data_IF_299545582696
#
_entry.id   IF_299545582696
#
_cell.length_a   1.000
_cell.length_b   1.000
_cell.length_c   1.000
_cell.angle_alpha   90.00
_cell.angle_beta   90.00
_cell.angle_gamma   90.00
#
_symmetry.space_group_name_H-M   'P 1'
#
loop_
_entity.id
_entity.type
_entity.pdbx_description
1 polymer ?
#
# COMPACT_ATOMS: atom_id res chain seq x y z
N UNK A 1 39.81 -17.30 8.48
CA UNK A 1 38.34 -17.10 7.67
C UNK A 1 37.84 -16.45 8.84
N UNK A 2 37.30 -15.54 8.99
CA UNK A 2 35.98 -15.60 10.12
C UNK A 2 34.92 -15.23 9.39
N UNK A 3 33.75 -15.96 9.92
CA UNK A 3 32.56 -15.74 9.28
C UNK A 3 31.36 -14.90 9.96
N UNK A 4 31.15 -13.45 8.74
CA UNK A 4 31.00 -12.01 9.04
C UNK A 4 29.65 -12.88 9.71
N UNK A 5 29.05 -12.63 10.69
CA UNK A 5 27.64 -12.95 11.39
C UNK A 5 26.85 -11.95 10.66
N UNK A 6 27.11 -10.50 10.04
CA UNK A 6 26.20 -10.22 9.21
C UNK A 6 25.57 -10.43 8.05
N UNK A 7 26.25 -11.39 7.42
CA UNK A 7 26.00 -12.03 5.67
C UNK A 7 24.41 -12.81 6.55
N UNK A 8 25.01 -13.57 7.38
CA UNK A 8 23.86 -14.48 8.01
C UNK A 8 22.27 -14.50 8.08
N UNK A 9 22.02 -13.17 8.34
CA UNK A 9 20.84 -12.51 8.70
C UNK A 9 20.14 -12.03 7.61
N UNK A 10 20.96 -11.80 6.60
CA UNK A 10 19.88 -11.74 4.98
C UNK A 10 19.40 -12.78 4.81
N UNK A 11 19.72 -13.84 4.81
CA UNK A 11 19.36 -15.35 4.45
C UNK A 11 18.19 -15.78 4.87
N UNK A 12 17.56 -15.71 6.09
CA UNK A 12 16.41 -16.14 6.32
C UNK A 12 14.65 -15.05 6.49
N UNK A 13 14.80 -14.31 5.49
CA UNK A 13 13.44 -13.20 5.44
C UNK A 13 12.88 -13.94 3.68
N UNK A 14 12.43 -15.34 3.90
CA UNK A 14 11.71 -15.50 2.86
C UNK A 14 10.00 -16.12 3.36
N UNK A 15 9.27 -14.41 3.78
CA UNK A 15 8.24 -14.29 3.59
C UNK A 15 7.86 -13.19 3.39
N UNK A 16 7.22 -12.91 2.08
CA UNK A 16 6.40 -11.69 1.41
C UNK A 16 7.06 -10.94 1.40
N UNK A 17 8.25 -10.76 0.10
CA UNK A 17 9.17 -9.33 -0.46
C UNK A 17 8.41 -7.75 -0.68
N UNK A 18 7.06 -7.98 -0.71
CA UNK A 18 6.20 -6.59 -0.63
C UNK A 18 5.70 -6.18 0.15
N UNK A 19 5.48 -6.52 1.78
CA UNK A 19 5.04 -6.09 2.31
C UNK A 19 5.70 -4.55 2.82
N UNK A 20 5.01 -3.61 3.40
CA UNK A 20 5.71 -2.12 3.47
C UNK A 20 6.04 -2.42 4.99
N UNK A 21 7.39 -2.56 5.35
CA UNK A 21 7.64 -2.27 6.89
C UNK A 21 8.55 -1.33 7.40
N UNK A 22 8.29 -0.64 8.29
CA UNK A 22 8.74 0.55 9.15
C UNK A 22 10.12 0.44 8.86
N UNK A 23 10.66 1.07 8.40
CA UNK A 23 12.16 1.38 8.39
C UNK A 23 13.13 0.52 7.36
N UNK A 24 12.04 0.17 6.58
CA UNK A 24 12.75 -0.12 4.70
C UNK A 24 13.07 0.98 3.92
N UNK A 25 13.36 0.73 2.71
CA UNK A 25 13.65 1.25 2.36
C UNK A 25 12.27 1.41 0.93
N UNK A 26 11.80 0.69 0.91
CA UNK A 26 9.98 0.15 0.43
C UNK A 26 8.99 1.46 1.02
N UNK A 27 9.44 1.14 2.55
CA UNK A 27 8.56 2.17 3.81
C UNK A 27 8.68 3.47 3.21
N UNK A 28 9.98 4.00 3.03
CA UNK A 28 10.42 5.22 2.91
C UNK A 28 10.05 5.80 1.61
N UNK A 29 9.72 4.76 0.54
CA UNK A 29 8.98 5.16 -0.80
C UNK A 29 7.57 5.32 -1.00
N UNK A 30 7.05 4.30 -0.64
CA UNK A 30 5.44 4.18 -0.68
C UNK A 30 4.45 4.85 0.69
N UNK A 31 5.14 4.87 1.73
CA UNK A 31 4.30 4.86 3.21
C UNK A 31 3.44 5.99 2.92
N UNK A 32 3.46 7.25 2.08
CA UNK A 32 3.09 8.40 1.98
C UNK A 32 1.75 7.95 1.19
N UNK A 33 1.55 7.56 0.01
CA UNK A 33 0.76 6.56 -0.41
C UNK A 33 0.02 6.05 0.26
N UNK A 34 0.33 5.11 0.68
CA UNK A 34 -0.40 3.77 1.27
C UNK A 34 -1.30 4.92 2.42
N UNK A 35 -0.76 5.77 3.45
CA UNK A 35 -1.16 6.07 4.58
C UNK A 35 -2.42 7.25 4.38
N UNK A 36 -2.00 7.79 2.91
CA UNK A 36 -3.46 8.58 2.66
C UNK A 36 -4.37 8.21 2.18
N UNK A 37 -4.64 6.81 1.02
CA UNK A 37 -5.66 5.90 0.54
C UNK A 37 -6.28 5.67 2.40
N UNK A 38 -5.82 5.43 3.52
CA UNK A 38 -6.42 5.13 5.03
C UNK A 38 -6.75 6.30 5.48
N UNK A 39 -6.32 7.25 5.21
CA UNK A 39 -6.75 8.20 5.77
C UNK A 39 -7.73 9.21 5.15
N UNK A 40 -7.55 8.88 3.71
CA UNK A 40 -8.53 9.13 2.93
C UNK A 40 -10.41 8.32 3.44
N UNK A 41 -10.40 7.25 3.36
CA UNK A 41 -11.13 5.84 3.91
C UNK A 41 -11.72 6.10 4.85
N UNK A 42 -11.19 6.52 6.04
CA UNK A 42 -11.32 6.87 7.66
C UNK A 42 -12.90 7.54 7.67
N UNK A 43 -13.45 8.71 6.22
CA UNK A 43 -14.49 8.86 6.37
C UNK A 43 -15.47 8.02 6.14
N UNK A 44 -15.68 6.87 6.03
CA UNK A 44 -16.36 5.34 5.15
C UNK A 44 -16.52 4.84 6.81
N UNK A 45 -15.32 4.87 7.72
CA UNK A 45 -15.38 3.53 8.54
C UNK A 45 -15.62 4.40 10.09
N UNK A 46 -16.25 5.79 10.00
CA UNK A 46 -16.59 6.81 11.41
C UNK A 46 -17.48 5.56 12.08
N UNK A 47 -17.29 5.76 13.18
CA UNK A 47 -18.69 4.96 14.25
C UNK A 47 -18.75 3.59 13.35
N UNK A 48 -18.13 2.93 13.17
CA UNK A 48 -17.91 1.51 12.29
C UNK A 48 -17.30 0.53 12.83
N UNK A 49 -17.84 -0.95 12.99
CA UNK A 49 -17.08 -1.86 12.64
C UNK A 49 -16.25 -2.37 11.70
N UNK A 50 -14.99 -2.35 11.53
CA UNK A 50 -14.46 -2.12 10.18
C UNK A 50 -13.30 -3.31 10.03
N UNK A 51 -13.56 -4.25 9.28
CA UNK A 51 -12.28 -4.85 8.74
C UNK A 51 -11.09 -4.44 7.90
N UNK A 52 -9.76 -4.45 8.43
CA UNK A 52 -9.07 -4.15 7.42
C UNK A 52 -8.22 -5.48 6.75
N UNK A 53 -8.55 -5.82 5.79
CA UNK A 53 -8.07 -7.14 5.10
C UNK A 53 -6.16 -7.13 4.33
N UNK A 54 -6.08 -7.98 4.73
CA UNK A 54 -4.36 -7.55 3.96
C UNK A 54 -3.88 -6.37 4.99
N UNK A 55 -3.61 -5.89 6.17
CA UNK A 55 -3.31 -5.13 7.10
C UNK A 55 -1.93 -4.91 7.32
N UNK A 56 -1.16 -6.08 6.74
CA UNK A 56 -0.02 -5.95 6.93
C UNK A 56 0.52 -5.34 8.13
N UNK A 57 1.33 -4.60 8.40
CA UNK A 57 1.75 -4.29 9.78
C UNK A 57 1.07 -3.41 10.35
N UNK A 58 -0.46 -3.37 9.82
CA UNK A 58 -0.97 -2.67 11.09
C UNK A 58 -1.52 -1.29 10.82
N UNK A 59 -0.72 -0.60 10.15
CA UNK A 59 -0.46 1.20 10.09
C UNK A 59 -1.71 1.87 9.69
N UNK A 60 -2.50 0.90 8.41
CA UNK A 60 -3.76 1.10 8.39
C UNK A 60 -4.77 1.10 8.78
N UNK A 61 -4.93 -0.09 9.85
CA UNK A 61 -5.84 0.22 10.88
C UNK A 61 -5.79 0.87 12.03
N UNK A 62 -4.66 1.38 12.43
CA UNK A 62 -3.99 2.30 13.34
C UNK A 62 -4.89 3.62 12.92
N UNK A 63 -5.02 4.07 11.29
CA UNK A 63 -5.10 5.18 10.91
C UNK A 63 -6.86 5.25 11.53
N UNK A 64 -7.68 4.10 10.48
CA UNK A 64 -9.04 4.28 10.76
C UNK A 64 -9.13 3.74 12.33
N UNK A 65 -8.90 3.20 12.77
CA UNK A 65 -8.90 3.73 14.33
C UNK A 65 -9.11 4.82 15.04
N UNK A 66 -7.80 5.40 14.90
CA UNK A 66 -7.56 6.58 15.38
C UNK A 66 -8.40 7.97 14.91
N UNK A 67 -9.12 7.51 13.50
CA UNK A 67 -9.90 8.57 13.27
C UNK A 67 -11.29 8.39 13.42
N UNK A 68 -11.82 7.28 14.41
CA UNK A 68 -12.77 7.41 14.80
C UNK A 68 -14.20 5.78 14.18
N UNK A 69 -13.56 4.88 14.11
CA UNK A 69 -13.85 3.58 13.65
C UNK A 69 -14.02 3.09 14.80
N UNK A 70 -14.99 2.87 15.26
CA UNK A 70 -15.60 2.26 16.87
C UNK A 70 -14.80 1.13 17.08
N UNK A 71 -14.68 0.01 15.87
CA UNK A 71 -13.39 -0.91 15.99
C UNK A 71 -12.61 -1.30 14.67
N UNK A 72 -11.61 -1.85 14.94
CA UNK A 72 -10.87 -2.14 13.78
C UNK A 72 -10.29 -3.66 14.42
N UNK A 73 -10.56 -3.85 13.08
CA UNK A 73 -10.00 -5.54 13.24
C UNK A 73 -8.89 -5.52 11.88
N UNK A 74 -7.88 -5.50 11.93
CA UNK A 74 -6.73 -6.20 11.22
C UNK A 74 -6.93 -7.88 10.50
N UNK A 75 -7.04 -8.00 9.83
CA UNK A 75 -6.15 -9.82 8.96
C UNK A 75 -5.50 -9.71 8.71
N UNK A 76 -4.55 -10.06 8.47
CA UNK A 76 -3.12 -10.68 7.48
C UNK A 76 -2.66 -12.15 7.69
N UNK A 77 -1.94 -12.69 6.10
CA UNK A 77 -1.73 -13.85 6.47
C UNK A 77 -0.54 -14.46 7.34
N UNK A 78 0.31 -13.01 7.28
CA UNK A 78 1.55 -13.52 8.34
C UNK A 78 1.33 -12.99 9.59
N UNK A 79 1.95 -13.96 10.53
CA UNK A 79 2.20 -14.18 11.45
C UNK A 79 2.98 -12.60 12.57
N UNK A 80 3.77 -12.89 11.83
CA UNK A 80 5.35 -11.69 11.65
C UNK A 80 4.90 -10.71 12.44
N UNK A 81 3.77 -9.92 11.08
CA UNK A 81 3.52 -8.45 10.66
C UNK A 81 2.17 -8.37 12.02
N UNK A 82 1.49 -9.33 11.65
CA UNK A 82 0.96 -9.64 13.09
C UNK A 82 1.26 -9.28 14.89
N UNK A 83 2.43 -10.33 14.67
CA UNK A 83 2.85 -10.41 16.57
C UNK A 83 3.82 -9.04 16.48
N UNK A 84 4.22 -8.26 15.35
CA UNK A 84 4.53 -6.93 15.40
C UNK A 84 4.30 -6.37 16.25
N UNK A 85 2.84 -6.06 15.49
CA UNK A 85 1.76 -5.08 16.09
C UNK A 85 0.92 -5.08 16.96
N UNK A 86 1.15 -5.88 18.13
CA UNK A 86 0.44 -6.67 19.51
C UNK A 86 0.48 -5.21 20.54
N UNK A 87 1.95 -4.71 20.64
CA UNK A 87 1.73 -4.07 21.61
C UNK A 87 1.96 -2.70 21.33
N UNK A 88 0.76 -1.87 22.23
CA UNK A 88 0.26 -0.18 22.52
C UNK A 88 -0.97 -0.28 20.69
N UNK A 89 -1.33 -1.11 19.90
CA UNK A 89 -2.25 -0.51 19.04
C UNK A 89 -4.02 -0.73 19.68
N UNK A 90 -4.42 -0.04 19.34
CA UNK A 90 -5.61 0.17 19.62
C UNK A 90 -6.89 -0.88 18.43
N UNK A 91 -6.36 -0.97 17.56
CA UNK A 91 -6.61 -2.08 16.81
C UNK A 91 -6.46 -3.27 16.72
N UNK A 92 -7.44 -4.49 17.07
CA UNK A 92 -7.45 -5.99 17.45
C UNK A 92 -6.65 -6.64 15.72
N UNK A 93 -5.58 -7.36 15.60
CA UNK A 93 -5.54 -8.52 14.85
C UNK A 93 -5.85 -9.40 14.82
N UNK A 94 -5.69 -10.41 13.78
CA UNK A 94 -5.72 -11.78 13.67
C UNK A 94 -5.25 -12.22 12.66
N UNK A 95 -4.45 -13.78 12.85
CA UNK A 95 -4.09 -14.43 11.57
C UNK A 95 -4.83 -15.19 10.59
N UNK A 96 -5.10 -14.58 9.63
CA UNK A 96 -6.14 -15.23 8.08
C UNK A 96 -6.22 -15.07 6.71
N UNK A 97 -6.68 -15.84 5.98
CA UNK A 97 -6.73 -16.13 4.62
C UNK A 97 -7.04 -15.33 4.27
N UNK A 98 -7.32 -13.99 3.60
CA UNK A 98 -8.37 -13.09 2.99
C UNK A 98 -9.19 -13.44 2.10
N UNK A 99 -8.76 -14.95 1.23
CA UNK A 99 -9.99 -15.73 0.56
C UNK A 99 -10.61 -16.33 1.04
N UNK A 100 -10.30 -16.94 3.19
CA UNK A 100 -10.80 -17.72 3.67
C UNK A 100 -11.13 -16.94 4.99
N UNK A 101 -12.04 -15.89 5.26
CA UNK A 101 -11.57 -15.31 6.34
C UNK A 101 -12.50 -15.95 7.70
N UNK A 102 -11.78 -16.00 9.29
CA UNK A 102 -12.49 -16.83 10.34
C UNK A 102 -13.83 -15.68 10.64
N UNK A 103 -14.59 -15.38 9.98
CA UNK A 103 -15.57 -14.53 10.96
C UNK A 103 -16.96 -14.87 10.15
N UNK A 104 -17.76 -14.60 11.35
CA UNK A 104 -18.95 -15.47 10.60
C UNK A 104 -19.91 -13.58 10.06
N UNK A 105 -20.47 -14.28 9.28
CA UNK A 105 -21.59 -13.59 7.72
C UNK A 105 -22.17 -12.58 9.08
N UNK A 106 -22.05 -11.26 7.75
CA UNK A 106 -22.75 -9.73 8.31
C UNK A 106 -22.29 -9.48 10.07
N UNK A 107 -20.92 -9.41 10.15
CA UNK A 107 -20.29 -9.27 10.70
C UNK A 107 -19.48 -7.55 11.11
N UNK A 108 -19.47 -7.08 9.83
CA UNK A 108 -18.73 -5.44 9.29
C UNK A 108 -19.51 -5.06 8.97
N UNK A 109 -19.40 -3.57 9.38
CA UNK A 109 -20.32 -2.65 9.14
C UNK A 109 -19.59 -2.04 7.96
N UNK A 110 -18.03 -1.93 7.66
CA UNK A 110 -17.18 -1.72 6.71
C UNK A 110 -16.56 -2.89 6.79
N UNK A 111 -15.07 -2.67 5.35
CA UNK A 111 -14.15 -3.50 5.05
C UNK A 111 -13.38 -2.78 4.11
N UNK A 112 -12.18 -2.63 4.07
CA UNK A 112 -11.33 -1.74 3.77
C UNK A 112 -9.91 -2.89 3.18
N UNK A 113 -9.70 -3.05 1.99
CA UNK A 113 -8.85 -4.01 1.39
C UNK A 113 -8.05 -3.34 0.09
N UNK A 114 -6.71 -2.88 0.84
CA UNK A 114 -6.16 -1.91 0.08
C UNK A 114 -4.81 -2.55 -0.95
N UNK A 115 -4.49 -2.52 -2.19
CA UNK A 115 -3.29 -3.29 -2.59
C UNK A 115 -3.23 -4.74 -2.48
N UNK A 116 -4.36 -5.28 -2.54
CA UNK A 116 -4.16 -6.79 -2.02
C UNK A 116 -4.94 -7.97 -2.96
N UNK A 117 -5.92 -7.39 -4.06
CA UNK A 117 -6.58 -7.76 -4.81
C UNK A 117 -5.73 -8.66 -6.10
N UNK A 118 -4.75 -7.91 -6.45
CA UNK A 118 -3.39 -8.35 -7.07
C UNK A 118 -2.75 -9.17 -6.91
N UNK A 119 -2.41 -10.08 -5.46
CA UNK A 119 -1.59 -10.57 -5.11
C UNK A 119 -2.33 -12.55 -4.78
N UNK A 120 -3.59 -12.27 -4.67
CA UNK A 120 -4.53 -13.54 -4.70
C UNK A 120 -4.60 -14.61 -5.91
N UNK A 121 -4.65 -15.74 -5.76
CA UNK A 121 -4.98 -16.23 -6.90
C UNK A 121 -6.25 -16.34 -7.41
N UNK A 122 -7.26 -15.81 -6.57
CA UNK A 122 -8.71 -15.86 -6.75
C UNK A 122 -9.47 -14.61 -6.28
N UNK A 123 -9.60 -13.24 -7.25
CA UNK A 123 -10.15 -12.15 -7.21
C UNK A 123 -11.60 -12.27 -6.57
N UNK A 124 -12.13 -13.13 -7.52
CA UNK A 124 -13.18 -13.58 -6.85
C UNK A 124 -13.95 -13.83 -5.56
N UNK A 125 -13.15 -15.25 -5.04
CA UNK A 125 -13.15 -15.52 -3.71
C UNK A 125 -12.69 -15.06 -2.76
N UNK A 126 -11.66 -13.75 -2.82
CA UNK A 126 -11.72 -12.47 -1.68
C UNK A 126 -12.74 -11.81 -1.73
N UNK A 127 -12.99 -11.23 -2.98
CA UNK A 127 -14.84 -9.95 -2.78
C UNK A 127 -15.88 -10.96 -2.34
N UNK A 128 -15.77 -12.56 -2.66
CA UNK A 128 -16.86 -12.98 -1.92
C UNK A 128 -16.83 -13.13 -0.68
N UNK A 129 -16.07 -13.46 -0.18
CA UNK A 129 -15.53 -13.53 1.69
C UNK A 129 -15.68 -12.11 1.69
N UNK A 130 -15.28 -11.24 1.71
CA UNK A 130 -15.64 -9.66 1.47
C UNK A 130 -17.08 -9.56 1.78
N UNK A 131 -17.54 -9.93 1.04
CA UNK A 131 -19.36 -9.99 0.68
C UNK A 131 -19.91 -10.36 1.67
N UNK A 132 -19.51 -12.07 2.04
CA UNK A 132 -20.27 -12.48 3.26
C UNK A 132 -19.89 -12.30 4.48
N UNK A 133 -18.82 -11.68 4.90
CA UNK A 133 -18.57 -11.05 6.52
C UNK A 133 -19.39 -9.39 6.53
N UNK A 134 -19.32 -8.72 5.49
CA UNK A 134 -20.43 -7.95 5.45
C UNK A 134 -21.99 -7.73 5.80
N UNK A 135 -22.25 -6.62 6.73
CA UNK A 135 -23.77 -6.23 6.93
C UNK A 135 -24.37 -6.19 5.32
N UNK A 136 -25.62 -6.35 5.88
CA UNK A 136 -26.52 -5.85 4.28
C UNK A 136 -26.44 -4.45 4.54
N UNK A 137 -26.08 -3.57 3.27
CA UNK A 137 -25.55 -2.33 3.35
C UNK A 137 -24.45 -1.88 3.92
N UNK A 138 -23.39 -2.82 3.89
CA UNK A 138 -21.99 -2.87 4.64
C UNK A 138 -21.34 -2.11 3.12
N UNK A 139 -20.67 -1.56 3.78
CA UNK A 139 -19.65 -0.60 2.49
C UNK A 139 -18.09 -1.55 2.67
N UNK A 140 -18.15 -2.21 0.91
CA UNK A 140 -16.35 -2.28 0.44
C UNK A 140 -15.94 -1.37 -0.02
N UNK A 141 -14.60 -1.06 0.21
CA UNK A 141 -13.57 0.39 -0.36
C UNK A 141 -12.38 -0.91 -0.85
N UNK A 142 -12.07 -1.03 -2.00
CA UNK A 142 -11.05 -1.34 -2.33
C UNK A 142 -10.16 -0.86 -3.14
N UNK A 143 -8.84 -1.32 -3.21
CA UNK A 143 -7.87 -0.67 -4.17
C UNK A 143 -7.20 -2.03 -4.94
N UNK A 144 -6.93 -1.42 -6.46
CA UNK A 144 -5.85 -2.56 -7.21
C UNK A 144 -5.22 -1.17 -7.80
N UNK A 145 -3.62 -1.41 -8.15
CA UNK A 145 -3.02 -0.82 -8.97
C UNK A 145 -3.40 -0.92 -10.62
N UNK A 146 -3.29 -0.35 -11.82
CA UNK A 146 -3.94 -0.38 -12.49
C UNK A 146 -3.05 -0.86 -13.71
N UNK A 147 -3.27 -2.26 -14.21
CA UNK A 147 -1.97 -3.17 -14.94
C UNK A 147 -1.85 -2.26 -16.01
N UNK A 148 -2.63 -1.51 -16.79
CA UNK A 148 -2.55 -0.94 -17.93
C UNK A 148 -1.78 0.83 -17.56
N UNK A 149 -1.57 1.03 -16.68
CA UNK A 149 -0.62 1.81 -16.39
C UNK A 149 0.95 2.35 -16.95
N UNK A 150 1.11 2.88 -17.15
CA UNK A 150 2.40 2.82 -18.36
C UNK A 150 2.89 4.55 -17.08
N UNK A 151 4.32 3.74 -16.77
CA UNK A 151 4.71 5.42 -15.74
C UNK A 151 5.38 5.83 -17.14
N UNK A 152 6.03 6.84 -17.28
CA UNK A 152 6.62 8.05 -18.21
C UNK A 152 8.12 7.10 -18.74
N UNK A 153 8.74 6.64 -17.80
CA UNK A 153 10.24 5.77 -18.11
C UNK A 153 9.87 4.68 -19.11
N UNK A 154 8.93 4.41 -19.96
CA UNK A 154 8.51 3.31 -20.88
C UNK A 154 8.48 1.78 -20.38
N UNK A 155 9.52 1.73 -19.21
CA UNK A 155 9.52 0.38 -18.83
C UNK A 155 8.51 0.35 -17.27
N UNK A 156 7.34 -0.08 -17.30
CA UNK A 156 6.94 -1.02 -16.49
C UNK A 156 7.97 -2.26 -15.61
N UNK A 157 8.41 -2.12 -15.06
CA UNK A 157 8.53 -3.44 -14.43
C UNK A 157 7.56 -4.07 -13.62
N UNK A 158 7.58 -5.44 -14.21
CA UNK A 158 6.69 -6.51 -13.68
C UNK A 158 7.34 -6.87 -12.56
N UNK A 159 6.11 -6.78 -11.63
CA UNK A 159 6.30 -7.44 -10.22
C UNK A 159 5.68 -8.66 -10.24
N UNK A 160 6.58 -9.31 -9.84
CA UNK A 160 6.44 -11.01 -10.00
C UNK A 160 5.48 -11.67 -8.72
N UNK A 161 5.09 -10.44 -7.88
CA UNK A 161 4.24 -11.26 -6.98
C UNK A 161 2.88 -10.64 -7.08
N UNK A 162 2.53 -9.62 -8.13
CA UNK A 162 1.20 -8.89 -8.74
C UNK A 162 0.91 -10.51 -9.90
N UNK A 163 -0.11 -11.45 -9.44
CA UNK A 163 -0.26 -13.10 -10.37
C UNK A 163 -1.60 -12.61 -10.58
N UNK A 164 -2.52 -11.68 -10.25
CA UNK A 164 -3.87 -10.93 -11.06
C UNK A 164 -4.43 -9.88 -10.63
N UNK A 165 -3.10 -9.25 -11.57
CA UNK A 165 -2.86 -7.61 -11.66
C UNK A 165 -4.33 -7.26 -12.64
N UNK A 166 -5.05 -6.11 -12.64
CA UNK A 166 -6.77 -6.13 -13.38
C UNK A 166 -6.41 -4.41 -14.06
N UNK A 167 -6.70 -4.53 -14.96
CA UNK A 167 -7.05 -2.92 -15.65
C UNK A 167 -8.56 -2.99 -15.14
N UNK A 168 -8.65 -1.58 -14.81
CA UNK A 168 -10.36 -0.99 -14.45
C UNK A 168 -11.39 -1.79 -14.43
N UNK A 169 -11.52 -2.09 -16.03
CA UNK A 169 -12.40 -2.58 -16.91
C UNK A 169 -12.62 -4.35 -15.90
N UNK A 170 -11.79 -4.81 -16.17
CA UNK A 170 -11.71 -5.72 -15.50
C UNK A 170 -12.02 -6.54 -13.91
N UNK A 171 -11.41 -5.16 -13.19
CA UNK A 171 -11.71 -5.01 -11.51
C UNK A 171 -13.55 -4.71 -11.55
N UNK A 172 -13.43 -3.75 -12.34
CA UNK A 172 -15.53 -3.20 -12.31
C UNK A 172 -16.16 -4.49 -12.41
N UNK A 173 -15.97 -5.45 -13.46
CA UNK A 173 -16.41 -6.68 -14.15
C UNK A 173 -16.57 -7.70 -12.34
N UNK A 174 -15.23 -8.10 -11.94
CA UNK A 174 -15.89 -8.93 -11.19
C UNK A 174 -16.18 -7.91 -9.52
N UNK A 175 -15.91 -6.66 -9.19
CA UNK A 175 -16.45 -5.96 -8.09
C UNK A 175 -18.18 -6.05 -8.57
N UNK A 176 -18.65 -5.59 -9.43
CA UNK A 176 -19.98 -5.51 -9.94
C UNK A 176 -20.74 -6.73 -9.51
N UNK A 177 -19.53 -8.24 -9.21
CA UNK A 177 -20.93 -9.13 -8.94
C UNK A 177 -21.02 -9.42 -7.33
N UNK A 178 -20.63 -8.56 -6.63
CA UNK A 178 -20.70 -8.72 -5.50
C UNK A 178 -21.11 -6.95 -4.74
N UNK A 179 -20.96 -6.42 -5.45
CA UNK A 179 -21.05 -5.08 -4.42
C UNK A 179 -21.50 -3.80 -5.69
N UNK A 180 -22.55 -3.12 -5.49
CA UNK A 180 -23.26 -1.95 -6.42
C UNK A 180 -22.16 -0.70 -6.31
N UNK A 181 -21.81 -0.37 -7.04
CA UNK A 181 -20.27 0.42 -6.61
C UNK A 181 -21.27 1.91 -6.73
N UNK A 182 -20.64 2.75 -5.55
CA UNK A 182 -21.58 4.21 -5.41
C UNK A 182 -20.25 5.45 -5.64
N UNK A 183 -19.71 4.87 -5.62
CA UNK A 183 -18.48 6.15 -5.92
C UNK A 183 -16.68 5.12 -6.51
N UNK A 184 -16.09 5.70 -7.48
CA UNK A 184 -14.91 5.46 -7.93
C UNK A 184 -13.95 6.45 -8.02
N UNK A 185 -12.72 6.39 -7.25
CA UNK A 185 -11.49 7.18 -7.18
C UNK A 185 -10.47 6.73 -7.99
N UNK A 186 -9.49 7.45 -8.50
CA UNK A 186 -7.99 7.29 -8.24
C UNK A 186 -7.57 7.99 -7.57
N UNK A 187 -6.09 7.24 -7.26
CA UNK A 187 -5.21 7.85 -6.78
C UNK A 187 -3.76 8.12 -7.83
N UNK A 188 -3.38 9.22 -8.31
CA UNK A 188 -2.43 9.77 -8.89
C UNK A 188 -1.26 10.36 -7.94
N UNK A 189 -0.13 10.44 -9.02
CA UNK A 189 1.21 11.66 -8.38
C UNK A 189 0.42 13.33 -8.80
N UNK A 190 0.66 13.68 -7.88
CA UNK A 190 0.44 15.12 -8.13
C UNK A 190 1.55 15.90 -9.22
N UNK A 191 0.64 17.20 -9.77
CA UNK A 191 2.30 17.57 -10.50
C UNK A 191 3.46 17.94 -10.00
N UNK A 192 3.53 18.60 -8.65
CA UNK A 192 4.60 18.81 -8.51
C UNK A 192 5.54 17.62 -8.33
N UNK A 193 4.77 16.52 -7.78
CA UNK A 193 5.51 15.29 -7.74
C UNK A 193 6.05 14.80 -9.16
N UNK A 194 5.16 14.96 -10.01
CA UNK A 194 5.71 14.85 -11.24
C UNK A 194 6.73 15.31 -12.01
N UNK A 195 6.74 16.90 -11.84
CA UNK A 195 7.88 17.89 -11.99
C UNK A 195 9.53 17.41 -11.09
N UNK A 196 9.12 16.92 -10.04
CA UNK A 196 10.12 16.14 -9.10
C UNK A 196 10.64 15.54 -9.40
N UNK A 197 10.24 13.84 -10.14
CA UNK A 197 10.35 12.87 -10.57
C UNK A 197 11.55 13.47 -11.96
N UNK A 198 10.33 14.13 -12.89
CA UNK A 198 11.51 14.60 -14.05
C UNK A 198 13.00 15.32 -13.73
N UNK A 199 12.67 15.90 -12.63
CA UNK A 199 14.06 16.80 -12.43
C UNK A 199 14.92 15.48 -12.22
N UNK A 200 14.82 14.64 -11.35
CA UNK A 200 15.27 13.68 -10.65
C UNK A 200 16.13 12.89 -11.71
N UNK A 201 15.19 12.38 -12.79
CA UNK A 201 15.76 12.15 -14.24
C UNK A 201 16.70 12.56 -14.75
N UNK A 202 16.41 13.65 -15.02
CA UNK A 202 17.19 14.89 -15.57
C UNK A 202 18.87 14.72 -15.19
N UNK A 203 18.65 14.69 -13.66
CA UNK A 203 19.83 14.62 -12.71
C UNK A 203 20.45 13.25 -13.42
N UNK A 204 19.96 12.10 -12.55
CA UNK A 204 20.73 10.53 -13.08
C UNK A 204 21.14 10.44 -14.44
N UNK A 205 20.41 10.71 -15.54
CA UNK A 205 20.61 11.21 -16.68
C UNK A 205 22.05 11.45 -17.03
N UNK A 206 22.65 12.83 -16.34
CA UNK A 206 23.62 13.19 -16.36
C UNK A 206 25.15 13.25 -15.29
N UNK A 207 24.21 12.39 -14.36
CA UNK A 207 25.46 12.07 -13.54
C UNK A 207 26.27 10.66 -14.18
N UNK A 208 25.75 9.72 -15.11
CA UNK A 208 26.43 8.38 -15.20
C UNK A 208 27.32 7.76 -14.73
N UNK A 209 27.18 6.24 -14.33
CA UNK A 209 25.80 5.09 -14.68
C UNK A 209 25.54 4.69 -13.27
N UNK A 210 25.11 5.38 -11.87
CA UNK A 210 24.88 4.99 -10.79
C UNK A 210 23.54 4.72 -10.90
N UNK A 211 22.61 3.80 -10.69
CA UNK A 211 21.07 3.45 -10.90
C UNK A 211 21.12 4.34 -9.07
N UNK A 212 20.15 5.05 -9.21
CA UNK A 212 18.89 5.08 -8.32
C UNK A 212 19.40 4.46 -6.98
N UNK A 213 18.85 3.39 -6.93
CA UNK A 213 18.60 2.65 -5.71
C UNK A 213 20.08 2.12 -5.40
N UNK A 214 21.33 2.15 -5.96
CA UNK A 214 22.67 2.54 -5.75
C UNK A 214 23.29 3.93 -4.76
N UNK A 215 22.45 4.68 -5.58
CA UNK A 215 22.95 6.18 -4.87
C UNK A 215 21.91 6.06 -3.65
N UNK A 216 20.94 5.89 -3.31
CA UNK A 216 20.46 5.70 -1.70
C UNK A 216 21.16 4.38 -0.88
N UNK A 217 21.55 3.61 -1.11
CA UNK A 217 22.02 2.28 -0.51
C UNK A 217 23.26 2.95 -0.36
N UNK A 218 24.73 3.76 -1.28
CA UNK A 218 25.54 3.95 -0.76
C UNK A 218 25.26 5.06 0.25
N UNK A 219 24.78 6.11 0.43
CA UNK A 219 24.48 7.28 1.07
C UNK A 219 24.19 6.51 2.54
N UNK A 220 23.32 5.82 2.89
CA UNK A 220 22.94 5.00 3.98
C UNK A 220 24.19 4.36 4.38
N UNK A 221 25.39 4.07 3.71
CA UNK A 221 26.56 3.30 4.25
C UNK A 221 27.56 4.19 4.49
N UNK A 222 27.59 5.51 3.86
CA UNK A 222 28.06 6.45 3.83
C UNK A 222 28.07 7.43 5.26
N UNK A 223 26.68 7.23 5.92
CA UNK A 223 26.24 7.76 6.58
C UNK A 223 26.42 6.83 8.06
N UNK A 224 26.17 5.57 7.93
CA UNK A 224 26.78 4.76 9.06
C UNK A 224 27.61 4.99 9.22
N UNK A 225 28.93 5.56 8.09
CA UNK A 225 30.80 5.07 8.81
C UNK A 225 31.06 6.61 8.93
N UNK A 226 30.54 7.58 8.64
CA UNK A 226 30.81 9.39 8.93
C UNK A 226 30.33 10.00 10.11
N UNK A 227 28.84 9.28 10.70
CA UNK A 227 28.62 9.81 11.90
C UNK A 227 27.79 11.03 11.41
N UNK A 228 26.84 11.20 12.00
CA UNK A 228 25.52 12.31 12.18
C UNK A 228 26.18 13.67 12.05
N UNK A 229 26.96 14.08 12.41
CA UNK A 229 27.72 15.35 12.39
C UNK A 229 28.32 16.17 11.28
N UNK A 230 29.09 15.12 10.30
CA UNK A 230 30.07 15.82 9.28
C UNK A 230 29.34 15.74 8.30
N UNK A 231 28.17 15.84 7.82
CA UNK A 231 27.55 16.27 6.29
C UNK A 231 26.14 17.56 6.37
N UNK A 232 26.74 18.24 7.26
CA UNK A 232 25.54 19.38 7.57
C UNK A 232 25.63 20.90 6.27
N UNK A 233 25.97 20.28 5.10
CA UNK A 233 25.77 21.00 3.92
C UNK A 233 25.31 20.34 2.89
N UNK A 234 25.08 18.64 2.79
CA UNK A 234 24.83 17.82 2.40
C UNK A 234 23.55 17.06 2.68
N UNK A 235 22.98 17.60 3.51
CA UNK A 235 21.70 16.70 4.13
C UNK A 235 20.47 16.61 3.37
N UNK A 236 20.71 18.02 2.68
CA UNK A 236 19.38 19.11 2.40
C UNK A 236 18.62 18.91 0.82
N UNK A 237 19.28 18.35 -0.10
CA UNK A 237 19.12 17.91 -1.44
C UNK A 237 18.40 16.39 -1.36
N UNK A 238 19.25 15.81 -1.68
CA UNK A 238 18.84 14.31 -1.67
C UNK A 238 17.82 13.67 -0.70
N UNK A 239 17.43 14.09 0.36
CA UNK A 239 16.11 13.60 1.39
C UNK A 239 14.97 14.34 0.97
N UNK A 240 15.58 15.57 0.44
CA UNK A 240 14.18 16.18 0.03
C UNK A 240 14.24 15.65 -1.05
N UNK A 241 14.33 15.71 -2.30
CA UNK A 241 14.29 14.83 -3.66
C UNK A 241 13.80 13.50 -3.53
N UNK A 242 13.94 12.69 -2.63
CA UNK A 242 13.77 11.36 -2.37
C UNK A 242 12.26 10.82 -1.48
N UNK A 243 11.60 11.61 -1.04
CA UNK A 243 10.74 11.33 -0.08
C UNK A 243 9.61 11.99 -0.64
N UNK A 244 8.67 11.02 -0.58
CA UNK A 244 6.96 11.76 -1.05
C UNK A 244 6.45 12.54 0.11
N UNK A 245 6.22 13.32 -0.01
CA UNK A 245 5.91 14.08 1.33
C UNK A 245 3.42 14.28 1.10
N UNK A 246 3.13 14.49 2.07
CA UNK A 246 1.33 14.41 1.78
C UNK A 246 1.38 15.59 0.93
N UNK A 247 0.81 15.49 -0.42
CA UNK A 247 0.10 15.97 -1.15
C UNK A 247 1.07 15.97 -2.13
N UNK A 248 1.53 14.96 -2.31
CA UNK A 248 2.74 14.35 -3.48
C UNK A 248 1.74 13.74 -4.17
N UNK A 249 0.83 12.87 -3.93
CA UNK A 249 -0.44 11.99 -4.26
C UNK A 249 -2.17 12.85 -4.02
N UNK A 250 -2.80 12.41 -5.51
CA UNK A 250 -4.53 12.62 -4.98
C UNK A 250 -5.41 11.34 -5.57
N UNK A 251 -5.78 11.94 -4.82
CA UNK A 251 -7.16 10.75 -4.55
C UNK A 251 -8.20 12.11 -4.87
N UNK A 252 -8.78 11.40 -6.30
CA UNK A 252 -10.18 12.83 -7.04
C UNK A 252 -11.09 11.35 -7.50
N UNK A 253 -12.26 11.87 -7.64
CA UNK A 253 -13.00 11.17 -8.36
C UNK A 253 -13.31 10.37 -9.78
N UNK A 254 -12.92 9.12 -9.99
CA UNK A 254 -13.04 9.09 -11.24
C UNK A 254 -14.17 9.11 -12.37
N UNK A 255 -14.20 10.43 -13.06
CA UNK A 255 -15.02 10.52 -13.99
C UNK A 255 -14.75 9.92 -15.19
N UNK A 256 -14.02 9.14 -15.40
CA UNK A 256 -13.70 8.62 -16.85
C UNK A 256 -12.35 7.95 -16.57
N UNK A 257 -12.36 6.16 -17.07
CA UNK A 257 -11.55 5.50 -17.09
C UNK A 257 -10.34 6.46 -18.03
N UNK A 258 -9.30 6.61 -17.31
CA UNK A 258 -7.90 6.59 -18.43
C UNK A 258 -6.90 5.85 -17.87
N UNK A 259 -6.38 5.72 -18.94
CA UNK A 259 -5.40 4.28 -19.02
C UNK A 259 -3.88 5.03 -18.46
N UNK A 260 -3.75 6.26 -17.69
CA UNK A 260 -2.36 6.68 -16.99
C UNK A 260 -2.82 6.94 -15.46
N UNK A 261 -4.23 5.69 -14.65
CA UNK A 261 -4.07 6.52 -13.83
C UNK A 261 -3.10 5.16 -12.90
N UNK A 262 -2.75 5.34 -11.73
CA UNK A 262 -1.97 4.60 -10.96
C UNK A 262 -2.62 3.76 -10.19
N UNK A 263 -3.40 3.82 -9.65
CA UNK A 263 -4.17 2.86 -8.53
C UNK A 263 -5.67 3.47 -8.85
N UNK A 264 -6.53 2.62 -8.80
CA UNK A 264 -8.34 2.97 -8.49
C UNK A 264 -8.69 2.21 -7.67
N UNK A 265 -9.90 3.05 -6.79
CA UNK A 265 -10.22 2.87 -5.30
C UNK A 265 -11.75 2.75 -6.20
N UNK A 266 -12.26 1.39 -5.52
CA UNK A 266 -14.06 1.05 -5.70
C UNK A 266 -14.65 1.41 -3.95
N UNK A 267 -15.49 2.54 -4.17
CA UNK A 267 -16.55 2.42 -2.97
C UNK A 267 -17.84 1.51 -3.28
N UNK A 268 -18.12 0.27 -2.75
CA UNK A 268 -19.50 -0.45 -2.84
C UNK A 268 -20.05 -0.65 -1.87
N UNK A 269 -21.13 -0.82 -1.81
CA UNK A 269 -22.49 -1.33 -0.96
C UNK A 269 -22.74 -2.67 -1.48
N UNK A 270 -22.85 -3.54 -0.45
CA UNK A 270 -23.76 -4.90 -0.33
C UNK A 270 -25.39 -4.84 -0.16
N UNK A 271 -25.23 -5.05 -1.55
CA UNK A 271 -26.99 -5.28 -1.33
C UNK A 271 -27.59 -6.34 -0.34
#
# INVERSE_FOLDING_TARGET
MANDPMLTTMANNSAVPERLVPGTLAWELYEVEHKQRYEWAARYCYGKIVLDVACGTGYGSEILRDSGAAKVIGADLALDAINNNSNGHRALFTNADACKLPFPDQSFDAVVSFETIEHVESPERLLMEIARVLKPGGICICSSPNRDFQPDSGNKEENPFHISEMNYREFEVIFTKYFCISESFSQTHSQTYLRHLQLLRELDSRLKPIRFSRLLRLEKKIRGWLGRDSLNGLDSLPEQLARAVPGDYIIAPLIKPANNLLTFIFVGSKA
#
